data_IF_674919513043
#
_entry.id   IF_674919513043
#
_cell.length_a   1.000
_cell.length_b   1.000
_cell.length_c   1.000
_cell.angle_alpha   90.00
_cell.angle_beta   90.00
_cell.angle_gamma   90.00
#
_symmetry.space_group_name_H-M   'P 1'
#
loop_
_entity.id
_entity.type
_entity.pdbx_description
1 polymer ?
#
# COMPACT_ATOMS: atom_id res chain seq x y z
N UNK A 1 -9.91 8.52 36.73
CA UNK A 1 -9.39 9.30 35.34
C UNK A 1 -8.50 8.42 34.91
N UNK A 2 -8.69 7.06 34.50
CA UNK A 2 -7.53 6.32 33.71
C UNK A 2 -7.11 6.96 32.27
N UNK A 3 -6.22 7.53 32.14
CA UNK A 3 -6.10 8.02 30.92
C UNK A 3 -6.06 6.69 29.95
N UNK A 4 -6.13 6.47 28.81
CA UNK A 4 -6.13 5.38 28.17
C UNK A 4 -5.20 5.92 26.89
N UNK A 5 -3.96 5.56 27.58
CA UNK A 5 -2.71 5.76 26.58
C UNK A 5 -2.67 4.92 25.48
N UNK A 6 -3.52 5.30 24.22
CA UNK A 6 -3.44 5.08 22.88
C UNK A 6 -2.13 5.25 22.17
N UNK A 7 -1.56 3.70 21.56
CA UNK A 7 -0.44 4.04 20.67
C UNK A 7 -0.99 4.38 19.28
N UNK A 8 0.05 5.13 18.70
CA UNK A 8 -0.70 5.94 17.91
C UNK A 8 0.41 5.19 16.62
N UNK A 9 -0.19 4.97 15.27
CA UNK A 9 0.53 4.55 14.08
C UNK A 9 0.49 5.40 12.82
N UNK A 10 1.39 5.21 11.90
CA UNK A 10 2.16 6.13 11.17
C UNK A 10 1.52 5.35 9.75
N UNK A 11 0.61 5.52 9.02
CA UNK A 11 -0.17 5.30 8.23
C UNK A 11 1.07 5.41 6.59
N UNK A 12 0.81 4.41 5.82
CA UNK A 12 1.85 4.70 4.39
C UNK A 12 1.65 6.27 3.66
N UNK A 13 0.34 6.72 4.05
CA UNK A 13 0.63 8.37 3.50
C UNK A 13 0.87 9.44 4.56
N UNK A 14 1.64 8.96 5.81
CA UNK A 14 1.98 9.91 6.74
C UNK A 14 1.30 10.40 7.87
N UNK A 15 -0.40 10.21 7.50
CA UNK A 15 -0.81 10.52 8.55
C UNK A 15 -1.18 9.85 9.81
N UNK A 16 -1.42 10.15 11.14
CA UNK A 16 -1.18 9.57 12.31
C UNK A 16 -2.29 9.26 12.85
N UNK A 17 -2.59 7.82 13.55
CA UNK A 17 -3.98 7.38 13.58
C UNK A 17 -3.92 6.53 14.52
N UNK A 18 -5.11 6.11 15.90
CA UNK A 18 -4.76 5.83 16.97
C UNK A 18 -4.93 3.99 16.27
N UNK A 19 -4.07 3.43 16.87
CA UNK A 19 -3.40 1.63 16.90
C UNK A 19 -5.06 1.03 17.03
N UNK A 20 -5.52 0.62 16.23
CA UNK A 20 -7.11 -0.37 15.92
C UNK A 20 -6.75 -1.85 16.20
N UNK A 21 -6.48 -2.75 17.21
CA UNK A 21 -6.56 -4.09 17.54
C UNK A 21 -8.00 -4.57 16.59
N UNK A 22 -8.59 -4.33 16.29
CA UNK A 22 -9.91 -5.18 15.64
C UNK A 22 -9.48 -5.28 13.94
N UNK A 23 -8.16 -4.09 13.45
CA UNK A 23 -7.71 -4.46 12.14
C UNK A 23 -6.69 -5.41 12.43
N UNK A 24 -6.01 -5.64 12.88
CA UNK A 24 -5.27 -7.15 13.04
C UNK A 24 -5.98 -8.69 13.30
N UNK A 25 -7.33 -8.51 13.72
CA UNK A 25 -7.73 -9.40 14.12
C UNK A 25 -8.51 -10.12 13.14
N UNK A 26 -8.84 -9.06 12.29
CA UNK A 26 -9.65 -9.25 11.27
C UNK A 26 -8.96 -9.73 9.79
N UNK A 27 -7.73 -9.53 9.58
CA UNK A 27 -6.78 -9.39 9.00
C UNK A 27 -6.37 -10.70 8.94
N UNK A 28 -5.76 -11.31 10.40
CA UNK A 28 -5.13 -12.40 10.32
C UNK A 28 -6.32 -13.74 10.36
N UNK A 29 -7.63 -13.19 10.55
CA UNK A 29 -8.84 -14.61 10.56
C UNK A 29 -8.98 -14.36 9.03
N UNK A 30 -9.34 -13.46 7.84
CA UNK A 30 -9.02 -13.79 6.48
C UNK A 30 -8.13 -14.64 6.29
N UNK A 31 -6.95 -14.27 6.31
CA UNK A 31 -5.71 -15.18 6.09
C UNK A 31 -6.22 -17.06 6.91
N UNK A 32 -6.61 -16.82 7.69
CA UNK A 32 -6.75 -17.87 8.40
C UNK A 32 -7.89 -18.83 8.22
N UNK A 33 -9.34 -18.24 7.77
CA UNK A 33 -10.59 -19.00 7.10
C UNK A 33 -10.04 -19.61 5.57
N UNK A 34 -9.22 -19.24 4.67
CA UNK A 34 -8.45 -19.89 3.63
C UNK A 34 -7.37 -20.46 3.66
N UNK A 35 -7.10 -21.36 4.90
CA UNK A 35 -6.50 -22.36 5.57
C UNK A 35 -7.51 -23.74 6.15
N UNK A 36 -6.68 -24.96 5.62
CA UNK A 36 -7.84 -26.10 6.41
C UNK A 36 -7.66 -26.12 7.97
N UNK A 37 -8.92 -26.45 8.55
CA UNK A 37 -9.91 -26.52 9.54
C UNK A 37 -8.39 -27.03 10.94
N UNK A 38 -7.56 -27.79 10.05
CA UNK A 38 -6.74 -28.59 10.76
C UNK A 38 -5.33 -27.49 11.35
N UNK A 39 -4.97 -26.83 10.14
CA UNK A 39 -3.96 -25.66 10.97
C UNK A 39 -4.43 -24.74 10.86
N UNK A 40 -5.63 -23.99 11.19
CA UNK A 40 -5.60 -22.65 11.51
C UNK A 40 -5.63 -22.56 12.99
N UNK A 41 -5.21 -21.17 13.00
CA UNK A 41 -5.30 -20.73 14.76
C UNK A 41 -6.48 -20.59 15.34
N UNK A 42 -6.46 -20.51 16.39
CA UNK A 42 -7.62 -20.42 17.36
C UNK A 42 -8.30 -19.11 17.35
N UNK A 43 -8.90 -18.36 17.65
CA UNK A 43 -9.52 -17.29 18.24
C UNK A 43 -8.63 -16.39 19.16
N UNK A 44 -8.74 -17.29 20.17
CA UNK A 44 -7.48 -17.00 21.26
C UNK A 44 -6.21 -16.68 20.77
N UNK A 45 -5.44 -17.26 20.41
CA UNK A 45 -4.17 -17.35 19.62
C UNK A 45 -4.11 -15.98 18.95
N UNK A 46 -5.38 -15.98 17.77
CA UNK A 46 -5.03 -14.86 17.18
C UNK A 46 -5.31 -13.13 17.84
N UNK A 47 -6.25 -12.99 18.90
CA UNK A 47 -6.59 -12.40 19.89
C UNK A 47 -5.16 -11.85 20.68
N UNK A 48 -4.66 -13.26 21.23
CA UNK A 48 -3.23 -12.95 21.86
C UNK A 48 -2.06 -12.10 21.23
N UNK A 49 -2.00 -12.52 19.85
CA UNK A 49 -0.70 -12.03 18.83
C UNK A 49 -1.52 -10.54 19.33
N UNK A 50 -2.84 -10.12 18.76
CA UNK A 50 -3.18 -8.73 18.88
C UNK A 50 -2.71 -7.71 19.53
N UNK A 51 -2.92 -8.28 20.91
CA UNK A 51 -2.40 -8.08 22.45
C UNK A 51 -1.04 -7.56 22.73
N UNK A 52 -0.21 -8.57 21.76
CA UNK A 52 1.28 -8.59 22.31
C UNK A 52 1.66 -7.74 21.32
N UNK A 53 0.79 -7.19 20.00
CA UNK A 53 1.30 -6.27 19.30
C UNK A 53 0.81 -5.07 19.58
N UNK A 54 -0.13 -4.91 20.35
CA UNK A 54 -0.97 -3.35 20.93
C UNK A 54 0.46 -2.92 22.11
N UNK A 55 0.82 -4.03 22.65
CA UNK A 55 1.34 -4.09 23.98
C UNK A 55 3.08 -3.13 23.38
N UNK A 56 3.61 -3.67 22.58
CA UNK A 56 4.91 -3.71 21.71
C UNK A 56 4.37 -2.23 21.17
N UNK A 57 3.65 -1.62 20.44
CA UNK A 57 2.73 -0.33 20.10
C UNK A 57 2.94 0.69 21.17
N UNK A 58 2.27 0.86 22.64
CA UNK A 58 2.55 1.35 23.54
C UNK A 58 3.57 1.30 24.52
N UNK A 59 4.39 0.31 23.99
CA UNK A 59 6.02 0.46 24.70
C UNK A 59 6.79 1.28 24.14
N UNK A 60 6.68 1.65 22.40
CA UNK A 60 7.07 2.57 21.71
C UNK A 60 7.33 4.08 22.34
N UNK A 61 8.06 4.55 22.70
CA UNK A 61 8.40 5.98 22.62
C UNK A 61 7.77 6.86 21.42
N UNK A 62 7.45 6.15 20.21
CA UNK A 62 6.99 7.19 18.99
C UNK A 62 5.66 6.03 18.11
N UNK A 63 4.84 7.16 17.64
CA UNK A 63 4.19 6.60 16.77
C UNK A 63 4.88 4.96 15.49
N UNK A 64 4.47 4.40 15.85
CA UNK A 64 5.20 2.87 15.13
C UNK A 64 4.73 3.04 13.48
N UNK A 65 5.16 2.25 12.42
CA UNK A 65 5.17 2.18 11.26
C UNK A 65 3.96 1.34 10.59
N UNK A 66 3.08 1.44 10.28
CA UNK A 66 2.03 0.22 9.50
C UNK A 66 2.72 -0.92 9.09
N UNK A 67 3.63 -1.01 8.71
CA UNK A 67 4.80 -1.82 8.17
C UNK A 67 5.86 -2.41 9.11
N UNK A 68 6.18 -1.62 10.25
CA UNK A 68 6.60 -2.41 11.12
C UNK A 68 5.30 -3.61 12.05
N UNK A 69 4.20 -3.08 11.86
CA UNK A 69 3.05 -3.39 12.74
C UNK A 69 2.93 -5.06 12.07
N UNK A 70 2.62 -4.93 10.36
CA UNK A 70 2.70 -6.44 9.69
C UNK A 70 3.66 -6.74 9.68
N UNK A 71 5.04 -6.72 10.04
CA UNK A 71 6.11 -7.31 10.15
C UNK A 71 6.04 -8.17 11.09
N UNK A 72 5.32 -7.58 12.40
CA UNK A 72 5.35 -7.93 13.99
C UNK A 72 4.46 -8.68 13.57
N UNK A 73 3.01 -8.89 13.13
CA UNK A 73 2.22 -10.23 12.85
C UNK A 73 2.64 -11.05 11.92
N UNK A 74 2.95 -10.84 10.95
CA UNK A 74 4.07 -12.18 9.97
C UNK A 74 4.72 -12.53 11.14
N UNK A 75 5.50 -12.34 11.57
CA UNK A 75 6.64 -13.03 12.67
C UNK A 75 6.22 -14.06 13.83
N UNK A 76 5.13 -13.27 14.30
CA UNK A 76 4.02 -13.75 15.59
C UNK A 76 3.20 -14.56 14.79
N UNK A 77 2.72 -14.45 13.83
CA UNK A 77 1.80 -16.01 13.44
C UNK A 77 3.21 -17.27 13.09
N UNK A 78 4.25 -17.01 12.52
CA UNK A 78 5.38 -17.52 12.60
C UNK A 78 5.71 -18.38 13.54
N UNK A 79 5.99 -17.60 14.99
CA UNK A 79 6.28 -18.22 15.90
C UNK A 79 4.99 -19.26 16.57
N UNK A 80 4.19 -18.69 16.63
CA UNK A 80 3.05 -19.78 17.13
C UNK A 80 2.91 -21.15 16.48
N UNK A 81 3.84 -21.14 15.30
CA UNK A 81 3.65 -22.10 14.04
C UNK A 81 2.72 -22.44 12.71
N UNK A 82 1.91 -20.84 12.96
CA UNK A 82 0.83 -21.02 12.09
C UNK A 82 1.72 -20.56 10.60
N UNK A 83 2.27 -21.71 9.69
CA UNK A 83 3.08 -21.01 8.65
C UNK A 83 1.72 -21.22 7.10
N UNK A 84 0.64 -21.93 7.09
CA UNK A 84 0.22 -21.52 6.51
C UNK A 84 -0.48 -20.26 6.16
N UNK A 85 -1.06 -19.93 7.82
CA UNK A 85 -1.78 -18.82 7.63
C UNK A 85 -0.69 -17.60 7.30
N UNK A 86 0.35 -17.61 7.34
CA UNK A 86 1.50 -16.87 7.11
C UNK A 86 1.23 -16.23 5.79
N UNK A 87 1.42 -17.76 5.14
CA UNK A 87 2.00 -17.48 3.83
C UNK A 87 0.73 -17.09 3.54
N UNK A 88 -0.54 -16.83 3.85
CA UNK A 88 -1.72 -16.45 3.45
C UNK A 88 -1.63 -15.24 3.49
N UNK A 89 -1.47 -14.67 4.69
CA UNK A 89 -1.32 -13.25 5.15
C UNK A 89 -0.47 -12.26 4.14
N UNK A 90 0.71 -13.11 3.88
CA UNK A 90 1.90 -12.47 3.42
C UNK A 90 1.14 -12.30 1.62
N UNK A 91 0.42 -13.42 1.51
CA UNK A 91 -0.33 -12.89 -0.14
C UNK A 91 -1.44 -12.04 0.04
N UNK A 92 -2.04 -12.06 1.25
CA UNK A 92 -3.05 -10.84 0.84
C UNK A 92 -2.70 -9.56 1.34
N UNK A 93 -1.44 -9.20 2.16
CA UNK A 93 -0.46 -8.67 2.15
C UNK A 93 -0.24 -7.37 0.74
N UNK A 94 -0.04 -8.19 -0.50
CA UNK A 94 1.38 -8.28 -1.56
C UNK A 94 -0.27 -7.95 -2.31
N UNK A 95 -1.51 -9.00 -2.19
CA UNK A 95 -2.87 -8.49 -3.35
C UNK A 95 -3.52 -7.09 -3.23
N UNK A 96 -3.63 -6.78 -1.54
CA UNK A 96 -4.06 -5.54 -1.18
C UNK A 96 -3.40 -4.22 -1.92
N UNK A 97 -1.67 -4.58 -2.12
CA UNK A 97 -0.93 -3.76 -1.89
C UNK A 97 -1.22 -3.55 -3.57
N UNK A 98 -0.40 -4.53 -4.24
CA UNK A 98 -1.41 -4.28 -5.86
C UNK A 98 -2.30 -3.57 -5.77
N UNK A 99 -3.62 -4.25 -5.50
CA UNK A 99 -5.01 -3.44 -5.75
C UNK A 99 -4.69 -1.79 -5.48
N UNK A 100 -4.14 -1.62 -4.74
CA UNK A 100 -4.16 0.26 -4.24
C UNK A 100 -3.42 0.97 -5.52
N UNK A 101 -2.28 0.42 -5.82
CA UNK A 101 -1.34 0.54 -6.74
C UNK A 101 -1.79 1.08 -7.74
N UNK A 102 -2.72 -0.43 -8.56
CA UNK A 102 -3.50 -0.17 -9.97
C UNK A 102 -5.19 1.01 -9.48
N UNK A 103 -5.52 0.82 -8.72
CA UNK A 103 -6.45 1.77 -8.19
C UNK A 103 -5.97 3.12 -8.76
N UNK A 104 -5.16 3.70 -8.05
CA UNK A 104 -4.11 5.06 -8.18
C UNK A 104 -4.08 5.19 -9.68
N UNK A 105 -4.17 4.25 -10.25
CA UNK A 105 -3.56 4.49 -11.96
C UNK A 105 -5.26 4.21 -12.36
N UNK A 106 -5.96 3.61 -12.68
CA UNK A 106 -7.41 3.53 -12.67
C UNK A 106 -7.59 5.12 -12.58
N UNK A 107 -7.70 5.43 -11.44
CA UNK A 107 -8.39 7.13 -10.74
C UNK A 107 -7.83 7.67 -11.86
N UNK A 108 -6.66 8.45 -12.24
CA UNK A 108 -5.96 9.26 -12.86
C UNK A 108 -6.59 8.40 -14.00
N UNK A 109 -6.86 7.72 -15.01
CA UNK A 109 -7.13 7.29 -16.55
C UNK A 109 -9.06 8.06 -16.12
N UNK A 110 -9.23 7.55 -15.28
CA UNK A 110 -11.02 7.84 -15.25
C UNK A 110 -10.79 9.40 -15.23
N UNK A 111 -10.47 10.14 -14.52
CA UNK A 111 -9.95 11.82 -14.49
C UNK A 111 -10.02 11.92 -15.93
N UNK A 112 -8.93 11.36 -16.60
CA UNK A 112 -8.43 11.86 -18.08
C UNK A 112 -9.36 12.03 -18.58
N UNK A 113 -10.65 10.31 -18.44
CA UNK A 113 -11.12 10.35 -19.19
C UNK A 113 -13.15 11.28 -18.92
N UNK A 114 -13.12 11.42 -17.82
CA UNK A 114 -13.85 12.68 -17.34
C UNK A 114 -13.33 14.40 -17.38
N UNK A 115 -12.79 14.40 -18.13
CA UNK A 115 -11.41 15.53 -18.15
C UNK A 115 -11.84 16.74 -17.38
N UNK A 116 -11.87 15.57 -16.15
CA UNK A 116 -11.32 16.39 -14.50
C UNK A 116 -10.32 16.46 -14.49
N UNK A 117 -9.29 16.19 -14.68
CA UNK A 117 -7.42 16.13 -14.63
C UNK A 117 -7.21 17.58 -15.04
N UNK A 118 -7.12 18.49 -13.62
CA UNK A 118 -6.62 20.16 -14.26
C UNK A 118 -5.45 20.10 -14.79
N UNK A 119 -4.14 19.01 -14.38
CA UNK A 119 -2.97 18.79 -14.63
C UNK A 119 -3.00 18.34 -16.20
N UNK A 120 -3.44 17.84 -16.63
CA UNK A 120 -3.73 17.75 -18.00
C UNK A 120 -4.03 18.99 -19.29
N UNK A 121 -5.17 20.06 -18.24
CA UNK A 121 -5.70 21.15 -18.74
C UNK A 121 -4.40 22.16 -18.94
N UNK A 122 -3.30 22.14 -17.47
CA UNK A 122 -2.33 23.07 -17.55
C UNK A 122 -0.66 22.70 -18.35
N UNK A 123 -0.51 21.48 -18.34
CA UNK A 123 0.66 20.73 -19.11
C UNK A 123 0.46 21.27 -20.53
N UNK A 124 -0.09 21.62 -20.93
CA UNK A 124 -0.48 21.58 -22.73
C UNK A 124 -1.23 22.63 -23.38
N UNK A 125 -0.59 23.75 -23.41
CA UNK A 125 -1.09 25.01 -24.31
C UNK A 125 -1.73 24.80 -25.37
N UNK A 126 -0.74 23.28 -26.28
CA UNK A 126 -0.90 22.86 -27.72
C UNK A 126 -1.68 21.92 -28.00
N UNK A 127 -2.09 21.10 -26.78
CA UNK A 127 -2.73 20.09 -26.84
C UNK A 127 -4.18 20.45 -26.44
N UNK A 128 -5.13 20.36 -27.16
CA UNK A 128 -6.78 19.87 -26.81
C UNK A 128 -6.92 18.74 -26.03
N UNK A 129 -7.59 18.51 -25.04
CA UNK A 129 -7.50 17.65 -23.92
C UNK A 129 -8.90 16.72 -23.99
N UNK A 130 -9.65 17.50 -24.99
CA UNK A 130 -11.08 16.90 -25.96
C UNK A 130 -10.77 15.67 -26.54
N UNK A 131 -9.71 16.26 -27.52
CA UNK A 131 -9.53 15.23 -28.54
C UNK A 131 -8.67 13.85 -28.37
N UNK A 132 -9.81 12.72 -28.78
CA UNK A 132 -9.50 11.08 -28.38
C UNK A 132 -8.07 11.21 -28.69
N UNK A 133 -7.09 11.36 -29.80
CA UNK A 133 -5.38 11.30 -29.77
C UNK A 133 -5.02 11.60 -28.94
N UNK A 134 -4.98 12.96 -27.76
CA UNK A 134 -4.84 13.24 -26.69
C UNK A 134 -4.86 13.07 -26.02
N UNK A 135 -6.15 12.61 -25.68
CA UNK A 135 -6.31 11.26 -24.20
C UNK A 135 -5.73 10.29 -24.66
N UNK A 136 -5.82 9.34 -25.70
CA UNK A 136 -5.12 8.36 -26.18
C UNK A 136 -3.50 8.91 -25.39
N UNK A 137 -2.80 9.37 -26.23
CA UNK A 137 -2.10 9.98 -25.47
C UNK A 137 -1.45 10.08 -23.86
N UNK A 138 -2.67 10.46 -23.40
CA UNK A 138 -2.07 11.14 -21.66
C UNK A 138 -1.96 9.52 -21.28
N UNK A 139 -3.51 8.43 -21.57
CA UNK A 139 -3.51 7.03 -21.33
C UNK A 139 -2.29 6.44 -20.69
N UNK A 140 -1.68 6.64 -22.49
CA UNK A 140 -0.35 6.44 -22.50
C UNK A 140 0.58 6.22 -21.36
N UNK A 141 0.94 7.60 -21.04
CA UNK A 141 2.04 8.21 -20.23
C UNK A 141 1.43 7.96 -18.79
N UNK A 142 0.19 7.73 -18.06
CA UNK A 142 -0.09 7.62 -17.20
C UNK A 142 0.08 5.93 -17.03
N UNK A 143 0.04 5.44 -17.89
CA UNK A 143 0.21 3.69 -17.94
C UNK A 143 1.65 3.05 -17.96
N UNK A 144 2.36 4.04 -18.49
CA UNK A 144 3.56 4.20 -18.60
C UNK A 144 4.33 4.50 -17.46
N UNK A 145 3.70 5.64 -16.62
CA UNK A 145 4.30 5.84 -15.18
C UNK A 145 4.31 4.82 -14.44
N UNK A 146 2.85 4.13 -14.11
CA UNK A 146 2.89 3.16 -13.56
C UNK A 146 3.71 2.22 -13.62
N UNK A 147 3.93 1.87 -14.74
CA UNK A 147 4.85 1.02 -15.46
C UNK A 147 6.29 1.19 -14.65
N UNK A 148 6.60 2.06 -14.73
CA UNK A 148 8.12 2.63 -14.43
C UNK A 148 8.07 2.51 -13.10
N UNK A 149 7.14 3.42 -12.20
CA UNK A 149 7.35 3.52 -10.36
C UNK A 149 7.30 2.11 -10.22
N UNK A 150 6.30 1.33 -10.30
CA UNK A 150 5.89 -0.19 -9.61
C UNK A 150 6.94 -1.15 -10.48
N UNK A 151 7.32 -1.70 -11.84
CA UNK A 151 8.30 -2.43 -12.13
C UNK A 151 9.62 -2.48 -13.00
N UNK A 152 9.69 -1.26 -12.94
CA UNK A 152 11.25 -0.73 -13.89
C UNK A 152 12.46 -0.42 -13.02
N UNK A 153 11.62 0.55 -12.22
CA UNK A 153 12.88 1.47 -11.11
C UNK A 153 12.72 0.49 -9.65
N UNK A 154 14.14 0.81 -8.95
CA UNK A 154 14.10 0.04 -7.66
C UNK A 154 13.04 0.91 -6.53
N UNK A 155 12.81 -0.18 -5.73
CA UNK A 155 12.36 0.38 -4.79
C UNK A 155 12.58 1.96 -4.26
N UNK A 156 13.93 1.86 -3.58
CA UNK A 156 14.46 2.67 -2.74
C UNK A 156 14.24 3.80 -4.29
N UNK A 157 14.36 3.71 -5.33
CA UNK A 157 14.35 5.17 -6.12
C UNK A 157 12.73 5.38 -6.15
N UNK A 158 11.90 4.67 -6.01
CA UNK A 158 10.65 5.08 -6.25
C UNK A 158 10.03 5.98 -4.35
N UNK A 159 10.35 5.03 -3.22
CA UNK A 159 10.26 5.39 -2.22
C UNK A 159 11.13 7.07 -2.02
N UNK A 160 12.22 7.23 -2.50
CA UNK A 160 13.04 8.57 -2.56
C UNK A 160 12.11 9.96 -2.95
N UNK A 161 11.27 9.00 -4.21
CA UNK A 161 10.56 9.78 -4.95
C UNK A 161 9.35 10.62 -4.35
N UNK A 162 8.44 9.31 -4.11
CA UNK A 162 7.36 9.55 -3.02
C UNK A 162 7.77 10.45 -2.16
N UNK A 163 8.78 10.29 -1.06
CA UNK A 163 9.50 11.13 0.01
C UNK A 163 9.52 12.95 -0.05
N UNK A 164 9.85 12.83 -1.99
CA UNK A 164 10.24 14.33 -2.41
C UNK A 164 11.46 14.49 -2.23
N UNK A 165 12.49 13.21 -1.82
CA UNK A 165 13.93 13.26 -1.57
C UNK A 165 14.53 13.42 -3.01
N UNK A 166 13.92 13.01 -3.70
CA UNK A 166 14.64 13.22 -5.58
C UNK A 166 13.42 13.61 -6.24
N UNK A 167 13.53 14.01 -7.56
CA UNK A 167 12.10 13.87 -8.60
C UNK A 167 12.83 13.07 -9.75
N UNK A 168 12.41 12.62 -9.99
CA UNK A 168 12.31 11.74 -11.03
C UNK A 168 11.10 12.06 -12.58
N UNK A 169 12.40 12.54 -13.14
CA UNK A 169 11.45 13.26 -14.52
C UNK A 169 11.37 12.14 -15.50
N UNK A 170 10.00 12.52 -16.61
CA UNK A 170 10.01 11.79 -17.49
C UNK A 170 9.63 10.29 -17.41
N UNK A 171 8.84 9.88 -16.37
CA UNK A 171 8.54 8.60 -15.88
C UNK A 171 7.58 8.08 -16.61
N UNK A 172 6.89 8.96 -17.29
CA UNK A 172 6.01 8.66 -18.26
C UNK A 172 6.29 8.38 -19.77
N UNK A 173 7.36 8.57 -20.17
CA UNK A 173 8.51 8.31 -21.54
C UNK A 173 9.45 7.24 -20.49
N UNK A 174 9.87 6.81 -20.02
CA UNK A 174 10.70 5.97 -19.29
C UNK A 174 11.11 5.00 -19.42
N UNK A 175 9.84 3.94 -19.52
CA UNK A 175 9.27 2.87 -20.18
C UNK A 175 9.47 2.64 -21.82
N UNK A 176 9.66 3.31 -22.29
CA UNK A 176 10.09 3.81 -23.87
C UNK A 176 11.30 3.79 -24.56
N UNK A 177 11.92 4.32 -23.23
CA UNK A 177 13.74 5.14 -23.81
C UNK A 177 14.10 3.76 -23.38
N UNK A 178 14.23 2.96 -22.56
CA UNK A 178 14.94 1.81 -22.33
C UNK A 178 15.44 0.26 -23.00
N UNK A 179 14.20 0.61 -24.53
CA UNK A 179 14.31 -0.54 -25.11
C UNK A 179 14.64 0.41 -26.74
N UNK A 180 15.06 1.14 -26.73
CA UNK A 180 15.42 1.81 -28.18
C UNK A 180 17.37 2.06 -28.20
#
# INVERSE_FOLDING_TARGET
MSTEVNANVIKRNGVEVIFDKAKIINAVEKANEEVSKLHRLSHYQITALADTIANRALESSHAVNVEDIQDMVETGIMEMRGYEVAQKYVRYRYKRELTRKSNTTDDSILALLDQINENAKQENSNKNPTINSTQRDYMAGEVSKDLTMRVLLPEEIVRAHDEGIIHFHDSDYYAQREHN
#
